data_IF_007322374985
#
_entry.id   IF_007322374985
#
_cell.length_a   1.000
_cell.length_b   1.000
_cell.length_c   1.000
_cell.angle_alpha   90.00
_cell.angle_beta   90.00
_cell.angle_gamma   90.00
#
_symmetry.space_group_name_H-M   'P 1'
#
loop_
_entity.id
_entity.type
_entity.pdbx_description
1 polymer ?
#
# COMPACT_ATOMS: atom_id res chain seq x y z
N UNK A 1 4.81 3.70 -0.11
CA UNK A 1 6.14 2.98 -0.58
C UNK A 1 5.35 1.66 -0.38
N UNK A 2 6.42 0.74 -1.07
CA UNK A 2 6.22 -0.80 -1.08
C UNK A 2 7.23 -1.62 -0.52
N UNK A 3 7.60 -2.92 -0.44
CA UNK A 3 8.31 -3.87 0.01
C UNK A 3 9.25 -3.86 -1.57
N UNK A 4 8.83 -4.39 -2.56
CA UNK A 4 10.10 -4.07 -3.90
C UNK A 4 10.67 -2.89 -4.18
N UNK A 5 9.92 -1.99 -3.71
CA UNK A 5 10.98 -0.49 -4.07
C UNK A 5 12.43 -0.61 -3.47
N UNK A 6 12.56 -1.49 -2.32
CA UNK A 6 13.92 -1.91 -1.45
C UNK A 6 14.38 -3.11 -1.94
N UNK A 7 16.15 -3.55 -2.17
CA UNK A 7 16.88 -4.72 -2.48
C UNK A 7 17.03 -5.02 -0.61
N UNK A 8 15.94 -5.90 -0.52
CA UNK A 8 16.37 -6.68 0.62
C UNK A 8 17.99 -7.42 0.90
N UNK A 9 18.58 -7.59 -0.14
CA UNK A 9 19.56 -8.45 0.09
C UNK A 9 20.86 -7.25 0.56
N UNK A 10 21.01 -6.08 -0.61
CA UNK A 10 22.06 -5.16 -0.46
C UNK A 10 21.33 -4.23 0.86
N UNK A 11 20.12 -4.04 1.65
CA UNK A 11 19.60 -3.61 2.86
C UNK A 11 20.69 -4.65 4.26
N UNK A 12 20.44 -5.60 3.80
CA UNK A 12 21.14 -6.54 4.97
C UNK A 12 22.27 -6.36 4.74
N UNK A 13 23.20 -6.19 3.90
CA UNK A 13 24.44 -6.54 3.85
C UNK A 13 24.55 -4.97 4.59
N UNK A 14 24.01 -3.91 3.60
CA UNK A 14 24.26 -2.50 4.35
C UNK A 14 24.45 -2.60 6.09
N UNK A 15 23.04 -3.26 6.28
CA UNK A 15 23.13 -3.38 8.00
C UNK A 15 23.87 -3.70 8.76
N UNK A 16 24.46 -5.01 8.36
CA UNK A 16 25.41 -6.01 8.56
C UNK A 16 26.82 -5.28 8.42
N UNK A 17 27.29 -4.86 7.50
CA UNK A 17 28.73 -4.15 7.09
C UNK A 17 28.67 -2.87 7.80
N UNK A 18 27.85 -2.02 8.72
CA UNK A 18 27.31 -0.86 9.04
C UNK A 18 27.40 0.28 8.13
N UNK A 19 27.21 0.23 7.10
CA UNK A 19 26.93 1.32 5.79
C UNK A 19 26.20 2.29 6.72
N UNK A 20 25.09 1.84 7.19
CA UNK A 20 24.04 2.64 7.59
C UNK A 20 23.65 1.65 9.01
N UNK A 21 23.07 2.69 10.05
CA UNK A 21 23.01 2.67 11.04
C UNK A 21 22.09 1.55 11.59
N UNK A 22 20.90 1.47 10.87
CA UNK A 22 19.85 0.75 10.96
C UNK A 22 18.81 1.08 10.11
N UNK A 23 17.26 0.51 10.29
CA UNK A 23 16.04 0.50 9.46
C UNK A 23 14.97 0.61 10.14
N UNK A 24 13.82 1.30 9.49
CA UNK A 24 13.00 1.30 9.83
C UNK A 24 11.80 0.96 8.80
N UNK A 25 11.09 -0.68 9.22
CA UNK A 25 10.22 -1.48 7.90
C UNK A 25 9.01 -1.50 7.95
N UNK A 26 8.14 -0.82 7.23
CA UNK A 26 6.53 -1.01 7.54
C UNK A 26 6.47 -2.02 6.24
N UNK A 27 7.09 -2.00 5.32
CA UNK A 27 6.45 -2.97 3.83
C UNK A 27 7.93 -3.61 3.74
N UNK A 28 7.49 -4.85 3.24
CA UNK A 28 8.97 -5.81 2.81
C UNK A 28 8.50 -7.17 2.14
N UNK A 29 9.18 -7.17 1.03
CA UNK A 29 9.17 -8.33 0.10
C UNK A 29 9.99 -9.71 -0.08
N UNK A 30 9.43 -10.74 0.32
CA UNK A 30 8.05 -11.16 0.47
C UNK A 30 7.02 -10.91 1.30
N UNK A 31 5.74 -10.30 1.21
CA UNK A 31 4.78 -9.99 2.29
C UNK A 31 3.40 -11.05 2.43
N UNK A 32 3.63 -11.68 4.00
CA UNK A 32 4.63 -11.46 4.81
C UNK A 32 5.76 -11.94 4.27
N UNK A 33 7.21 -11.42 5.04
CA UNK A 33 8.40 -12.13 5.34
C UNK A 33 8.26 -13.49 5.89
N UNK A 34 9.25 -14.47 5.55
CA UNK A 34 9.15 -16.03 6.01
C UNK A 34 9.80 -15.69 7.67
N UNK A 35 9.60 -16.43 8.64
CA UNK A 35 10.20 -15.97 9.78
C UNK A 35 11.47 -15.92 10.02
N UNK A 36 11.82 -17.11 8.83
CA UNK A 36 13.77 -17.23 8.93
C UNK A 36 14.44 -16.04 8.24
N UNK A 37 13.35 -14.48 8.41
CA UNK A 37 13.94 -13.69 7.31
C UNK A 37 15.19 -13.32 8.05
N UNK A 38 16.60 -12.82 7.52
CA UNK A 38 17.55 -12.83 8.48
C UNK A 38 17.38 -11.12 8.63
N UNK A 39 16.74 -10.43 8.08
CA UNK A 39 16.47 -8.57 8.49
C UNK A 39 15.75 -8.84 9.71
N UNK A 40 14.76 -9.62 10.04
CA UNK A 40 14.08 -9.86 11.46
C UNK A 40 14.42 -10.17 12.45
N UNK A 41 16.26 -10.60 12.50
CA UNK A 41 16.86 -10.87 13.42
C UNK A 41 17.85 -9.84 13.87
N UNK A 42 17.79 -8.87 12.95
CA UNK A 42 19.07 -7.83 13.31
C UNK A 42 18.50 -6.80 14.58
N UNK A 43 19.18 -6.39 15.41
CA UNK A 43 18.83 -5.37 16.80
C UNK A 43 18.62 -3.90 16.15
N UNK A 44 19.49 -4.17 14.98
CA UNK A 44 19.28 -2.62 14.49
C UNK A 44 18.28 -2.11 13.35
N UNK A 45 16.96 -3.61 13.17
CA UNK A 45 15.93 -2.88 12.49
C UNK A 45 14.51 -3.20 13.45
N UNK A 46 13.71 -2.29 13.26
CA UNK A 46 12.39 -1.89 13.64
C UNK A 46 11.55 -2.36 12.57
N UNK A 47 10.70 -3.23 12.50
CA UNK A 47 9.68 -4.18 11.50
C UNK A 47 8.23 -3.77 12.22
N UNK A 48 7.32 -3.33 10.99
CA UNK A 48 5.82 -2.84 11.46
C UNK A 48 4.82 -3.77 10.52
N UNK A 49 3.93 -4.89 10.57
CA UNK A 49 3.78 -5.64 9.62
C UNK A 49 2.19 -5.28 9.14
N UNK A 50 2.97 -4.35 8.15
CA UNK A 50 2.28 -3.39 6.86
C UNK A 50 1.06 -2.53 7.86
N UNK A 51 1.62 -2.01 8.29
CA UNK A 51 0.12 -1.54 9.53
C UNK A 51 0.67 0.13 9.59
N UNK A 52 1.41 0.90 8.70
CA UNK A 52 1.04 2.13 8.93
C UNK A 52 -0.68 3.29 8.67
N UNK A 53 -1.15 2.31 7.94
CA UNK A 53 -2.46 2.60 7.64
C UNK A 53 -3.31 2.75 9.20
N UNK A 54 -2.93 2.41 10.22
CA UNK A 54 -4.03 1.40 11.34
C UNK A 54 -3.61 2.49 12.04
N UNK A 55 -4.81 3.85 11.98
CA UNK A 55 -5.21 4.44 12.95
C UNK A 55 -6.48 4.66 13.31
N UNK A 56 -6.89 5.13 14.22
CA UNK A 56 -8.23 5.42 14.58
C UNK A 56 -9.42 6.51 13.73
N UNK A 57 -8.50 7.04 13.25
CA UNK A 57 -9.23 8.30 12.08
C UNK A 57 -9.29 7.74 11.07
N UNK A 58 -7.86 6.45 11.00
CA UNK A 58 -7.57 6.27 9.11
C UNK A 58 -9.03 5.14 8.86
N UNK A 59 -9.26 4.19 10.00
CA UNK A 59 -10.36 3.68 10.26
C UNK A 59 -11.15 3.89 9.70
N UNK A 60 -12.01 4.74 10.15
CA UNK A 60 -14.04 5.61 10.02
C UNK A 60 -13.33 5.95 8.41
N UNK A 61 -12.33 6.16 7.95
CA UNK A 61 -12.39 6.62 6.64
C UNK A 61 -12.01 5.81 5.53
N UNK A 62 -11.45 4.62 6.18
CA UNK A 62 -11.22 3.62 5.08
C UNK A 62 -12.40 3.09 4.92
N UNK A 63 -13.67 2.88 5.84
CA UNK A 63 -14.96 3.21 5.27
C UNK A 63 -15.88 3.89 4.72
N UNK A 64 -15.75 4.76 5.14
CA UNK A 64 -16.60 6.15 4.12
C UNK A 64 -15.78 6.05 3.03
N UNK A 65 -14.63 6.54 2.55
CA UNK A 65 -14.33 6.87 1.34
C UNK A 65 -14.97 6.25 0.10
N UNK A 66 -14.75 4.92 0.18
CA UNK A 66 -15.41 3.76 -0.97
C UNK A 66 -16.72 3.48 -0.82
N UNK A 67 -17.46 3.49 0.16
CA UNK A 67 -18.96 3.86 0.11
C UNK A 67 -19.29 4.73 -0.83
N UNK A 68 -18.67 5.98 -0.93
CA UNK A 68 -19.19 7.42 -0.81
C UNK A 68 -18.92 7.08 -2.41
N UNK A 69 -17.95 6.73 -2.69
CA UNK A 69 -17.46 6.40 -4.49
C UNK A 69 -18.60 5.44 -5.10
N UNK A 70 -19.09 4.42 -4.44
CA UNK A 70 -20.02 3.57 -4.96
C UNK A 70 -21.26 4.12 -5.09
N UNK A 71 -21.92 5.20 -3.89
CA UNK A 71 -22.75 5.66 -3.94
C UNK A 71 -23.17 6.99 -4.94
N UNK A 72 -21.61 7.68 -5.01
CA UNK A 72 -21.25 9.02 -6.47
C UNK A 72 -21.93 8.12 -7.51
N UNK A 73 -21.11 6.64 -7.88
CA UNK A 73 -21.67 6.33 -9.47
C UNK A 73 -22.49 5.89 -9.26
N UNK A 74 -23.68 5.08 -8.13
CA UNK A 74 -24.88 4.83 -8.45
C UNK A 74 -25.61 6.23 -8.72
N UNK A 75 -25.63 7.31 -8.55
CA UNK A 75 -26.11 8.48 -8.81
C UNK A 75 -25.59 9.07 -10.03
N UNK A 76 -24.73 8.40 -10.84
CA UNK A 76 -23.93 8.98 -12.17
C UNK A 76 -22.91 9.91 -12.72
N UNK A 77 -22.60 9.92 -11.23
CA UNK A 77 -21.50 11.09 -11.24
C UNK A 77 -20.04 9.80 -11.02
N UNK A 78 -19.31 10.42 -11.67
CA UNK A 78 -17.64 9.70 -11.88
C UNK A 78 -16.99 9.96 -10.52
N UNK A 79 -16.28 8.40 -10.11
CA UNK A 79 -15.54 8.60 -8.85
C UNK A 79 -14.50 9.85 -8.64
N UNK A 80 -14.52 10.22 -7.60
CA UNK A 80 -13.32 11.24 -7.42
C UNK A 80 -12.05 11.20 -7.28
N UNK A 81 -11.52 10.08 -6.68
CA UNK A 81 -9.85 9.18 -6.77
C UNK A 81 -10.19 8.36 -8.05
N UNK A 82 -10.58 8.27 -8.70
CA UNK A 82 -10.53 7.33 -10.71
C UNK A 82 -9.23 7.91 -11.05
N UNK A 83 -8.31 6.66 -10.08
CA UNK A 83 -6.94 6.32 -10.91
C UNK A 83 -6.41 6.24 -12.18
N UNK A 84 -7.88 5.46 -12.59
CA UNK A 84 -7.21 4.99 -14.56
C UNK A 84 -8.30 5.67 -15.37
N UNK A 85 -8.61 7.36 -15.90
CA UNK A 85 -9.35 7.70 -16.26
C UNK A 85 -9.34 7.20 -17.65
N UNK A 86 -8.67 6.73 -18.47
CA UNK A 86 -8.93 5.87 -19.52
C UNK A 86 -10.34 4.77 -19.40
N UNK A 87 -10.79 4.25 -18.63
CA UNK A 87 -11.34 3.00 -18.04
C UNK A 87 -13.17 3.74 -18.19
N UNK A 88 -12.94 5.42 -18.68
CA UNK A 88 -14.55 5.87 -18.31
C UNK A 88 -14.77 5.66 -20.29
N UNK A 89 -13.93 5.30 -21.41
CA UNK A 89 -14.25 4.90 -22.60
C UNK A 89 -14.57 3.59 -22.25
N UNK A 90 -14.45 2.70 -22.14
CA UNK A 90 -14.87 1.28 -22.10
C UNK A 90 -15.77 0.83 -21.39
N UNK A 91 -16.31 1.47 -20.00
CA UNK A 91 -17.48 1.78 -19.23
C UNK A 91 -18.14 2.70 -20.04
N UNK A 92 -18.39 3.32 -20.98
CA UNK A 92 -19.27 4.44 -21.58
C UNK A 92 -19.99 3.00 -22.55
N UNK A 93 -18.78 2.38 -23.25
CA UNK A 93 -18.68 1.54 -24.57
C UNK A 93 -19.69 0.17 -23.90
N UNK A 94 -19.19 -0.16 -22.66
CA UNK A 94 -20.50 -1.51 -22.51
C UNK A 94 -21.62 -1.04 -21.08
N UNK A 95 -21.82 0.11 -20.94
CA UNK A 95 -23.14 0.38 -19.67
C UNK A 95 -23.41 1.31 -20.00
N UNK A 96 -23.01 2.40 -21.00
CA UNK A 96 -23.86 3.41 -21.68
C UNK A 96 -22.98 4.70 -20.58
N UNK A 97 -23.67 5.88 -21.49
CA UNK A 97 -22.85 7.30 -20.47
C UNK A 97 -24.09 6.65 -18.94
N UNK A 98 -23.58 7.71 -17.91
CA UNK A 98 -23.91 8.09 -16.47
C UNK A 98 -24.67 8.70 -16.77
N UNK A 99 -25.81 8.38 -15.81
CA UNK A 99 -27.24 9.16 -15.92
C UNK A 99 -26.53 10.64 -15.44
#
# INVERSE_FOLDING_TARGET
ARGGIVDTKALYVALTEGYIAGAGLDAIDPDPPSVDNPILKLDNVIFTGHTAFAGPEAEAEMWRRPLEEIARMKHGEWPHCLLNPQVKEKFVQKWGQMR
#
